data_IF_845876285847
#
_entry.id   IF_845876285847
#
_cell.length_a   1.000
_cell.length_b   1.000
_cell.length_c   1.000
_cell.angle_alpha   90.00
_cell.angle_beta   90.00
_cell.angle_gamma   90.00
#
_symmetry.space_group_name_H-M   'P 1'
#
loop_
_entity.id
_entity.type
_entity.pdbx_description
1 polymer ?
#
# COMPACT_ATOMS: atom_id res chain seq x y z
N UNK A 1 4.85 16.72 8.93
CA UNK A 1 6.19 16.12 7.85
C UNK A 1 5.34 14.68 8.04
N UNK A 2 5.63 14.04 6.67
CA UNK A 2 4.92 12.90 6.64
C UNK A 2 6.42 12.23 4.97
N UNK A 3 6.26 11.09 5.35
CA UNK A 3 7.49 10.17 4.39
C UNK A 3 6.19 9.69 2.96
N UNK A 4 5.24 9.72 3.01
CA UNK A 4 4.74 9.61 2.23
C UNK A 4 3.25 9.92 2.26
N UNK A 5 2.94 11.42 1.42
CA UNK A 5 2.08 12.16 1.84
C UNK A 5 0.95 11.53 1.05
N UNK A 6 -0.34 11.91 1.93
CA UNK A 6 -1.78 11.60 1.40
C UNK A 6 -1.94 11.41 -0.19
N UNK A 7 -2.41 11.01 -0.91
CA UNK A 7 -2.79 11.57 -2.00
C UNK A 7 -3.45 13.03 -2.37
N UNK A 8 -4.64 13.00 -1.18
CA UNK A 8 -5.34 14.13 -1.36
C UNK A 8 -4.29 15.24 -0.82
N UNK A 9 -3.32 15.36 0.07
CA UNK A 9 -2.48 16.51 0.53
C UNK A 9 -1.46 16.60 -0.73
N UNK A 10 -0.76 15.69 -1.60
CA UNK A 10 -0.44 15.92 -2.89
C UNK A 10 -1.00 16.42 -4.18
N UNK A 11 -2.07 16.16 -4.16
CA UNK A 11 -3.40 16.94 -4.74
C UNK A 11 -3.24 18.45 -4.60
N UNK A 12 -3.45 18.41 -3.11
CA UNK A 12 -3.77 19.92 -2.54
C UNK A 12 -2.63 20.75 -2.64
N UNK A 13 -1.69 19.97 -2.48
CA UNK A 13 -0.24 21.17 -2.90
C UNK A 13 0.25 21.19 -4.36
N UNK A 14 -0.42 20.77 -5.37
CA UNK A 14 -1.31 21.14 -6.65
C UNK A 14 -2.05 21.74 -7.25
N UNK A 15 -3.26 21.89 -6.19
CA UNK A 15 -4.06 23.09 -6.44
C UNK A 15 -4.16 24.03 -5.55
N UNK A 16 -3.99 23.31 -4.67
CA UNK A 16 -4.11 24.31 -3.03
C UNK A 16 -2.89 25.37 -2.92
N UNK A 17 -2.90 26.36 -2.33
CA UNK A 17 -2.12 27.50 -2.05
C UNK A 17 -0.93 26.64 -0.85
N UNK A 18 -0.70 25.84 -0.98
CA UNK A 18 0.49 25.01 -0.11
C UNK A 18 1.64 24.85 -0.28
N UNK A 19 2.91 25.91 0.73
CA UNK A 19 3.75 25.77 0.66
C UNK A 19 4.58 24.41 0.54
N UNK A 20 5.42 23.81 0.02
CA UNK A 20 5.65 21.99 -0.05
C UNK A 20 7.55 22.36 0.09
N UNK A 21 7.63 21.92 1.57
CA UNK A 21 9.68 21.85 1.74
C UNK A 21 9.66 20.46 1.96
N UNK A 22 10.58 19.90 1.04
CA UNK A 22 10.68 18.45 0.84
C UNK A 22 12.83 18.77 1.43
N UNK A 23 12.62 17.52 2.27
CA UNK A 23 13.97 16.82 2.80
C UNK A 23 14.43 15.54 1.85
N UNK A 24 15.30 15.73 1.21
CA UNK A 24 15.89 14.62 0.13
C UNK A 24 17.01 14.01 0.58
N UNK A 25 17.86 14.50 1.66
CA UNK A 25 18.92 13.84 2.97
C UNK A 25 18.72 12.89 3.41
N UNK A 26 19.32 11.80 3.46
CA UNK A 26 19.17 10.37 4.18
C UNK A 26 19.42 10.84 5.20
N UNK A 27 18.45 10.92 6.90
CA UNK A 27 19.64 11.17 7.39
C UNK A 27 20.41 10.12 8.33
N UNK A 28 21.12 10.99 8.89
CA UNK A 28 22.49 9.53 9.80
C UNK A 28 21.92 8.17 10.09
N UNK A 29 22.74 6.91 9.83
CA UNK A 29 22.72 5.89 9.93
C UNK A 29 21.86 5.12 9.27
N UNK A 30 21.18 5.83 8.20
CA UNK A 30 20.29 5.05 7.02
C UNK A 30 21.30 4.68 6.28
N UNK A 31 20.89 3.53 6.02
CA UNK A 31 21.80 2.66 4.44
C UNK A 31 20.33 2.72 3.28
N UNK A 32 21.35 2.93 2.34
CA UNK A 32 20.32 2.76 0.88
C UNK A 32 19.53 1.17 1.07
N UNK A 33 18.48 1.00 0.62
CA UNK A 33 17.44 -0.16 0.60
C UNK A 33 17.33 -0.09 -0.98
N UNK A 34 17.93 -1.10 -1.68
CA UNK A 34 17.51 -1.46 -2.65
C UNK A 34 16.57 -2.40 -2.79
N UNK A 35 15.51 -2.24 -3.79
CA UNK A 35 14.16 -2.67 -4.25
C UNK A 35 13.95 -3.61 -5.25
N UNK A 36 13.85 -4.73 -5.25
CA UNK A 36 13.25 -5.41 -6.52
C UNK A 36 11.70 -6.29 -6.27
N UNK A 37 11.43 -6.66 -7.40
CA UNK A 37 10.19 -7.18 -7.84
C UNK A 37 10.70 -8.56 -8.15
N UNK A 38 9.95 -9.27 -7.21
CA UNK A 38 10.11 -10.85 -7.55
C UNK A 38 8.80 -11.70 -8.10
N UNK A 39 8.31 -11.00 -9.79
CA UNK A 39 7.79 -11.94 -10.35
C UNK A 39 7.50 -13.89 -10.06
N UNK A 40 6.52 -13.94 -9.38
CA UNK A 40 6.47 -15.46 -9.64
C UNK A 40 6.51 -16.45 -10.72
N UNK A 41 5.16 -15.92 -11.03
CA UNK A 41 4.72 -16.51 -11.97
C UNK A 41 5.38 -16.37 -13.88
N UNK A 42 6.83 -15.41 -13.40
CA UNK A 42 7.57 -15.68 -15.28
C UNK A 42 8.42 -16.05 -14.66
N UNK A 43 9.17 -15.92 -13.16
CA UNK A 43 10.49 -16.19 -12.62
C UNK A 43 10.42 -16.92 -11.30
N UNK A 44 9.81 -17.96 -11.35
CA UNK A 44 9.72 -18.67 -10.32
C UNK A 44 11.18 -19.05 -9.46
N UNK A 45 12.51 -18.96 -10.47
CA UNK A 45 13.11 -19.38 -9.55
C UNK A 45 14.05 -18.33 -8.38
N UNK A 46 13.55 -16.93 -8.81
CA UNK A 46 13.31 -15.89 -8.36
C UNK A 46 12.61 -15.86 -6.90
N UNK A 47 11.66 -16.71 -6.63
CA UNK A 47 11.20 -16.65 -5.99
C UNK A 47 12.21 -17.54 -4.81
N UNK A 48 12.46 -18.95 -5.19
CA UNK A 48 13.77 -19.66 -4.71
C UNK A 48 14.77 -19.00 -4.25
N UNK A 49 15.17 -17.85 -5.22
CA UNK A 49 16.68 -17.56 -5.06
C UNK A 49 16.23 -16.14 -3.58
N UNK A 50 15.07 -15.70 -3.29
CA UNK A 50 14.95 -15.11 -2.20
C UNK A 50 14.92 -16.14 -1.12
N UNK A 51 14.37 -16.97 -0.81
CA UNK A 51 14.95 -17.81 0.61
C UNK A 51 16.40 -17.91 0.40
N UNK A 52 17.21 -18.28 -0.40
CA UNK A 52 18.34 -18.58 -0.41
C UNK A 52 19.23 -17.14 0.32
N UNK A 53 18.79 -15.52 -0.50
CA UNK A 53 19.22 -14.53 0.20
C UNK A 53 18.99 -14.36 1.39
N UNK A 54 17.96 -15.06 2.15
CA UNK A 54 17.43 -15.00 3.71
C UNK A 54 18.42 -15.63 4.29
N UNK A 55 18.28 -17.06 3.76
CA UNK A 55 19.57 -17.61 4.34
C UNK A 55 20.79 -17.28 4.56
N UNK A 56 21.85 -16.56 3.18
CA UNK A 56 23.03 -15.52 3.21
C UNK A 56 22.55 -14.49 4.61
N UNK A 57 21.77 -13.96 4.47
CA UNK A 57 21.76 -12.63 5.33
C UNK A 57 21.28 -13.49 6.71
N UNK A 58 20.96 -14.10 7.25
CA UNK A 58 21.30 -14.31 8.83
C UNK A 58 21.81 -15.42 8.87
N UNK A 59 23.00 -16.09 7.87
CA UNK A 59 24.17 -16.81 8.56
C UNK A 59 25.66 -15.44 8.64
N UNK A 60 25.32 -14.47 8.02
CA UNK A 60 25.87 -13.42 8.15
C UNK A 60 25.31 -12.83 9.69
N UNK A 61 24.50 -13.26 10.47
CA UNK A 61 24.61 -12.71 11.69
C UNK A 61 23.12 -11.21 11.96
N UNK A 62 22.23 -11.21 10.33
CA UNK A 62 21.53 -9.88 10.09
C UNK A 62 19.77 -10.92 10.47
N UNK A 63 18.40 -9.58 10.45
CA UNK A 63 17.64 -10.21 10.58
C UNK A 63 17.02 -9.79 9.41
N UNK A 64 15.56 -10.64 9.59
CA UNK A 64 14.78 -10.52 8.72
C UNK A 64 13.27 -10.76 8.55
N UNK A 65 12.29 -9.27 8.14
CA UNK A 65 11.21 -9.59 7.72
C UNK A 65 10.31 -10.03 6.40
N UNK A 66 9.42 -10.60 6.82
CA UNK A 66 8.48 -11.46 6.02
C UNK A 66 6.91 -11.27 6.17
N UNK A 67 6.21 -10.13 5.23
CA UNK A 67 5.20 -9.65 5.25
C UNK A 67 3.98 -10.46 4.66
N UNK A 68 3.32 -10.42 5.39
CA UNK A 68 1.97 -11.13 4.32
C UNK A 68 0.36 -10.50 5.04
N UNK A 69 -0.16 -10.16 3.32
CA UNK A 69 -1.22 -9.29 3.97
C UNK A 69 -2.52 -10.08 4.72
N UNK A 70 -2.60 -11.17 5.42
CA UNK A 70 -3.76 -11.67 6.53
C UNK A 70 -3.03 -12.15 6.84
N UNK A 71 -4.06 -12.83 8.28
CA UNK A 71 -3.33 -13.31 9.57
C UNK A 71 -3.25 -14.81 9.32
N UNK A 72 -4.46 -15.41 8.87
CA UNK A 72 -5.45 -16.39 8.75
C UNK A 72 -6.44 -16.98 9.84
N UNK A 73 -6.97 -17.79 9.84
CA UNK A 73 -8.58 -17.97 10.76
C UNK A 73 -10.03 -17.90 10.04
N UNK A 74 -9.95 -17.91 8.44
CA UNK A 74 -11.20 -18.46 8.07
C UNK A 74 -10.94 -19.27 6.67
N UNK A 75 -11.41 -20.67 6.86
CA UNK A 75 -11.40 -21.76 5.92
C UNK A 75 -11.46 -21.72 4.49
N UNK A 76 -10.01 -21.48 4.22
CA UNK A 76 -10.31 -21.35 2.45
C UNK A 76 -10.60 -22.65 2.11
N UNK A 77 -11.99 -22.26 1.75
CA UNK A 77 -12.86 -23.22 0.51
C UNK A 77 -12.53 -23.49 -0.75
N UNK A 78 -10.73 -24.43 -0.62
CA UNK A 78 -10.32 -25.44 -1.79
C UNK A 78 -8.70 -25.37 -1.33
N UNK A 79 -8.35 -26.20 -1.28
CA UNK A 79 -7.14 -27.03 -1.50
C UNK A 79 -5.79 -26.16 -2.51
N UNK A 80 -4.63 -25.99 -1.67
CA UNK A 80 -4.09 -25.39 -1.58
C UNK A 80 -2.29 -25.58 -1.89
N UNK A 81 -2.38 -25.66 -3.39
CA UNK A 81 -0.81 -26.12 -3.69
C UNK A 81 0.55 -25.04 -3.89
N UNK A 82 1.38 -24.98 -3.12
CA UNK A 82 2.29 -24.43 -3.35
C UNK A 82 3.62 -25.25 -3.76
N UNK A 83 4.29 -24.85 -4.52
CA UNK A 83 5.45 -26.20 -5.26
C UNK A 83 5.32 -27.05 -5.31
N UNK A 84 4.12 -27.39 -6.33
CA UNK A 84 3.99 -28.87 -6.41
C UNK A 84 3.09 -29.76 -5.73
N UNK A 85 3.16 -29.63 -4.34
CA UNK A 85 2.82 -30.17 -3.44
C UNK A 85 1.57 -29.88 -2.66
N UNK A 86 0.74 -31.01 -3.46
CA UNK A 86 -0.81 -31.29 -3.25
C UNK A 86 -1.03 -31.75 -1.65
N UNK A 87 -1.82 -31.04 -0.86
CA UNK A 87 -2.48 -31.32 0.61
C UNK A 87 -3.80 -31.79 0.00
N UNK A 88 -3.90 -33.14 0.15
CA UNK A 88 -5.06 -34.04 0.41
C UNK A 88 -5.63 -33.72 2.04
N UNK A 89 -6.66 -32.38 2.18
CA UNK A 89 -8.10 -32.49 3.11
C UNK A 89 -8.86 -34.35 3.47
N UNK A 90 -8.43 -34.31 4.18
CA UNK A 90 -9.36 -35.93 4.93
C UNK A 90 -10.94 -35.19 5.20
N UNK A 91 -11.69 -36.15 4.43
CA UNK A 91 -12.86 -35.53 3.66
C UNK A 91 -13.64 -35.75 5.49
N UNK A 92 -14.44 -34.79 6.26
CA UNK A 92 -15.04 -34.92 7.56
C UNK A 92 -16.28 -35.04 6.83
N UNK A 93 -17.00 -35.87 7.35
CA UNK A 93 -18.56 -36.24 6.83
C UNK A 93 -19.55 -36.00 7.99
N UNK A 94 -20.34 -34.75 8.11
CA UNK A 94 -21.36 -34.39 8.83
C UNK A 94 -22.02 -33.00 8.10
N UNK A 95 -23.35 -32.94 7.66
CA UNK A 95 -24.29 -33.69 8.65
C UNK A 95 -25.92 -32.75 8.28
N UNK A 96 -26.64 -32.69 7.62
CA UNK A 96 -28.12 -32.40 7.43
C UNK A 96 -28.36 -30.22 7.82
N UNK A 97 -29.48 -30.32 7.50
CA UNK A 97 -30.40 -29.50 7.53
C UNK A 97 -30.64 -28.00 7.90
N UNK A 98 -30.69 -26.75 7.19
CA UNK A 98 -32.32 -26.61 6.79
C UNK A 98 -32.56 -25.24 6.22
N UNK A 99 -33.06 -24.74 5.41
CA UNK A 99 -33.40 -23.27 4.89
C UNK A 99 -33.12 -22.53 3.70
N UNK A 100 -33.98 -22.95 2.81
CA UNK A 100 -34.79 -22.55 1.60
C UNK A 100 -34.67 -20.75 1.12
N UNK A 101 -34.11 -20.82 -0.48
CA UNK A 101 -35.22 -19.98 -1.19
C UNK A 101 -34.48 -19.14 -2.09
N UNK A 102 -34.19 -19.48 -3.04
CA UNK A 102 -34.55 -18.72 -4.61
C UNK A 102 -33.51 -17.57 -4.82
N UNK A 103 -32.88 -17.61 -6.01
CA UNK A 103 -33.25 -17.68 -7.56
C UNK A 103 -31.65 -17.28 -8.01
N UNK A 104 -32.39 -17.95 -9.38
CA UNK A 104 -31.87 -18.11 -10.64
C UNK A 104 -30.80 -17.45 -11.37
N UNK A 105 -29.94 -18.17 -12.31
CA UNK A 105 -29.04 -17.80 -13.47
C UNK A 105 -28.54 -16.22 -13.45
N UNK A 106 -27.43 -16.24 -13.58
CA UNK A 106 -26.28 -15.64 -14.07
C UNK A 106 -25.22 -16.91 -14.42
N UNK A 107 -25.17 -17.27 -15.53
CA UNK A 107 -24.58 -18.09 -16.32
C UNK A 107 -23.53 -17.16 -17.21
N UNK A 108 -22.55 -16.38 -16.87
CA UNK A 108 -21.71 -16.04 -17.93
C UNK A 108 -20.51 -15.02 -17.11
N UNK A 109 -19.65 -15.98 -16.80
CA UNK A 109 -18.10 -15.52 -16.80
C UNK A 109 -17.48 -16.41 -16.24
N UNK A 110 -16.10 -17.02 -16.72
CA UNK A 110 -15.00 -18.08 -16.27
C UNK A 110 -14.52 -16.87 -15.32
N UNK A 111 -14.50 -16.53 -14.25
CA UNK A 111 -13.83 -15.16 -13.40
C UNK A 111 -12.70 -16.09 -13.02
N UNK A 112 -11.67 -15.91 -12.81
CA UNK A 112 -9.88 -16.03 -12.82
C UNK A 112 -10.32 -16.65 -11.31
N UNK A 113 -10.56 -17.22 -10.55
CA UNK A 113 -10.42 -17.46 -9.16
C UNK A 113 -9.35 -17.36 -9.06
N UNK A 114 -9.00 -16.31 -8.12
CA UNK A 114 -8.08 -15.66 -7.96
C UNK A 114 -7.90 -15.86 -6.53
N UNK A 115 -6.65 -16.45 -6.46
CA UNK A 115 -6.15 -17.78 -5.23
C UNK A 115 -6.36 -16.55 -3.67
N UNK A 116 -6.95 -17.05 -2.91
CA UNK A 116 -6.68 -16.63 -1.59
C UNK A 116 -5.10 -16.12 -1.33
N UNK A 117 -5.37 -15.31 -0.65
CA UNK A 117 -3.77 -14.40 -0.14
C UNK A 117 -3.20 -14.80 0.55
N UNK A 118 -1.90 -15.33 1.01
CA UNK A 118 -0.86 -15.73 1.83
C UNK A 118 -1.09 -14.99 3.30
N UNK A 119 -1.27 -15.99 3.92
CA UNK A 119 -1.77 -15.79 5.50
C UNK A 119 -0.41 -15.77 6.57
N UNK A 120 0.19 -15.53 7.56
CA UNK A 120 1.32 -15.28 8.21
C UNK A 120 0.90 -16.80 8.69
N UNK A 121 -0.20 -17.43 9.74
CA UNK A 121 -0.50 -18.52 10.04
C UNK A 121 -0.34 -19.71 9.22
N UNK A 122 0.06 -19.81 7.88
CA UNK A 122 0.00 -20.25 7.25
C UNK A 122 1.67 -20.51 6.22
N UNK A 123 1.94 -19.23 6.14
CA UNK A 123 3.22 -19.06 5.56
C UNK A 123 4.76 -19.12 6.52
N UNK A 124 4.31 -18.62 8.14
CA UNK A 124 5.35 -19.40 8.80
C UNK A 124 5.70 -20.85 9.44
N UNK A 125 4.63 -21.69 9.59
CA UNK A 125 4.84 -23.25 9.39
C UNK A 125 6.05 -23.84 8.19
N UNK A 126 5.24 -23.14 6.75
CA UNK A 126 6.13 -23.83 5.65
C UNK A 126 7.15 -23.08 5.46
N UNK A 127 7.35 -21.69 6.07
CA UNK A 127 8.50 -21.42 6.18
C UNK A 127 9.66 -22.46 6.76
N UNK A 128 9.45 -22.34 7.91
CA UNK A 128 9.92 -23.13 8.98
C UNK A 128 10.35 -24.77 8.71
N UNK A 129 9.56 -25.38 8.07
CA UNK A 129 9.54 -26.65 7.83
C UNK A 129 10.30 -26.92 6.43
N UNK A 130 10.01 -25.68 5.82
CA UNK A 130 10.74 -25.81 4.28
C UNK A 130 11.79 -25.36 4.30
N UNK A 131 12.15 -23.96 3.71
CA UNK A 131 13.11 -23.27 2.64
C UNK A 131 13.92 -22.60 3.68
N UNK A 132 13.18 -22.35 4.83
CA UNK A 132 14.29 -21.66 6.32
C UNK A 132 13.83 -22.80 7.21
N UNK A 133 14.40 -23.95 7.14
CA UNK A 133 14.86 -24.66 7.99
C UNK A 133 16.23 -24.81 8.74
N UNK A 134 15.98 -24.60 10.08
CA UNK A 134 17.43 -24.71 10.85
C UNK A 134 17.20 -23.22 11.26
N UNK A 135 16.16 -22.54 11.18
CA UNK A 135 16.08 -21.06 11.67
C UNK A 135 15.26 -21.06 12.53
N UNK A 136 15.73 -19.57 13.27
CA UNK A 136 14.64 -19.26 14.31
C UNK A 136 13.32 -18.67 13.93
N UNK A 137 12.25 -19.17 13.63
CA UNK A 137 11.34 -18.34 12.86
C UNK A 137 10.03 -18.07 13.34
N UNK A 138 9.97 -16.68 13.72
CA UNK A 138 8.56 -16.27 14.45
C UNK A 138 7.48 -15.25 14.00
N UNK A 139 6.39 -15.84 14.49
CA UNK A 139 5.13 -14.59 13.85
C UNK A 139 4.63 -13.41 14.68
N UNK A 140 4.12 -12.40 13.89
CA UNK A 140 3.74 -11.25 15.10
C UNK A 140 2.25 -10.87 13.66
N UNK A 141 1.22 -10.49 14.78
CA UNK A 141 -0.04 -10.49 13.93
C UNK A 141 -0.85 -9.37 14.79
N UNK A 142 -1.91 -8.80 14.19
CA UNK A 142 -2.80 -7.72 14.74
C UNK A 142 -3.99 -8.48 15.69
N UNK A 143 -4.13 -9.45 15.73
CA UNK A 143 -4.60 -10.48 16.88
C UNK A 143 -3.82 -11.08 17.89
N UNK A 144 -2.60 -11.24 18.12
CA UNK A 144 -1.80 -11.38 19.06
C UNK A 144 -2.15 -10.45 19.98
N UNK A 145 -1.99 -10.95 21.53
CA UNK A 145 -1.90 -10.40 22.77
C UNK A 145 -1.02 -8.90 22.84
N UNK A 146 -1.09 -7.90 23.61
CA UNK A 146 -0.07 -6.84 23.03
C UNK A 146 0.95 -7.20 23.94
N UNK A 147 1.25 -8.00 24.95
CA UNK A 147 2.03 -8.91 25.97
C UNK A 147 3.18 -9.49 24.66
N UNK A 148 2.30 -10.53 23.98
CA UNK A 148 2.86 -11.21 23.12
C UNK A 148 3.98 -10.64 21.95
N UNK A 149 2.98 -9.86 21.40
CA UNK A 149 3.16 -8.64 20.32
C UNK A 149 4.56 -7.77 21.11
N UNK A 150 5.03 -7.50 22.04
CA UNK A 150 6.23 -7.20 22.29
C UNK A 150 7.39 -7.38 23.17
N UNK A 151 6.86 -8.57 23.29
CA UNK A 151 7.71 -9.87 23.40
C UNK A 151 8.34 -10.62 22.44
N UNK A 152 7.24 -10.44 21.31
CA UNK A 152 8.31 -10.99 19.93
C UNK A 152 9.30 -9.79 19.32
N UNK A 153 8.28 -8.80 19.36
CA UNK A 153 9.61 -7.79 19.14
C UNK A 153 10.47 -7.84 20.15
N UNK A 154 10.68 -7.64 21.31
CA UNK A 154 11.93 -7.58 22.12
C UNK A 154 13.38 -9.15 21.72
N UNK A 155 12.55 -10.05 21.64
CA UNK A 155 13.32 -11.37 21.12
C UNK A 155 13.60 -10.93 19.59
N UNK A 156 13.31 -10.47 18.88
CA UNK A 156 13.76 -10.14 17.65
C UNK A 156 14.40 -9.16 17.79
N UNK A 157 14.28 -7.69 18.34
CA UNK A 157 15.50 -6.87 18.67
C UNK A 157 16.76 -7.40 19.20
N UNK A 158 16.64 -8.02 20.12
CA UNK A 158 17.99 -9.21 21.00
C UNK A 158 18.41 -10.32 19.77
N UNK A 159 18.46 -10.46 18.90
CA UNK A 159 18.47 -11.58 17.52
C UNK A 159 18.35 -12.68 18.23
N UNK A 160 17.66 -13.17 18.89
CA UNK A 160 16.67 -14.41 18.94
C UNK A 160 16.06 -14.97 18.58
N UNK A 161 15.48 -13.96 17.63
CA UNK A 161 14.36 -14.37 16.31
C UNK A 161 15.35 -14.22 15.27
N UNK A 162 15.67 -14.75 13.98
CA UNK A 162 16.38 -14.91 12.68
C UNK A 162 15.23 -14.02 11.88
N UNK A 163 14.03 -14.59 11.74
CA UNK A 163 13.31 -14.38 10.37
C UNK A 163 11.75 -13.88 11.39
N UNK A 164 11.07 -12.87 10.91
CA UNK A 164 9.84 -12.60 11.40
C UNK A 164 8.90 -12.38 10.67
N UNK A 165 7.64 -13.56 10.77
CA UNK A 165 7.14 -13.34 9.88
C UNK A 165 5.92 -12.60 10.29
N UNK A 166 5.42 -11.70 9.94
CA UNK A 166 4.18 -10.68 10.47
C UNK A 166 3.11 -9.85 9.12
N UNK A 167 2.36 -9.48 9.97
CA UNK A 167 1.34 -8.53 9.10
C UNK A 167 2.04 -7.63 9.06
N UNK A 168 0.86 -6.30 8.20
CA UNK A 168 1.35 -4.55 8.63
C UNK A 168 1.44 -4.28 9.83
N UNK A 169 1.41 -5.25 11.18
CA UNK A 169 1.42 -4.32 12.19
C UNK A 169 2.98 -4.13 12.68
N UNK A 170 3.95 -4.64 11.72
CA UNK A 170 5.37 -4.13 12.30
C UNK A 170 5.06 -2.75 11.40
N UNK A 171 4.05 -1.98 11.13
CA UNK A 171 4.14 -0.65 10.92
C UNK A 171 4.56 0.28 12.00
N UNK A 172 4.11 -0.16 13.06
CA UNK A 172 4.05 0.95 14.69
C UNK A 172 4.81 0.36 15.53
N UNK A 173 6.73 0.11 15.43
CA UNK A 173 6.65 1.28 17.10
C UNK A 173 8.10 0.71 17.21
N UNK A 174 8.90 -0.38 16.57
CA UNK A 174 10.22 -0.59 16.72
C UNK A 174 11.36 -0.49 15.95
N UNK A 175 12.57 -0.12 15.92
CA UNK A 175 12.97 -0.27 15.31
C UNK A 175 14.77 -1.09 15.45
N UNK A 176 14.87 -2.01 14.09
CA UNK A 176 16.00 -3.46 14.51
C UNK A 176 16.98 -3.10 13.82
N UNK A 177 17.91 -2.08 14.28
CA UNK A 177 19.28 -1.99 13.19
C UNK A 177 19.93 -3.07 12.49
N UNK A 178 19.48 -4.13 13.09
CA UNK A 178 20.37 -5.41 12.01
C UNK A 178 19.42 -6.10 11.53
N UNK A 179 18.00 -5.56 11.06
CA UNK A 179 16.99 -5.97 9.93
C UNK A 179 17.48 -5.52 8.30
N UNK A 180 17.52 -6.28 7.91
CA UNK A 180 18.35 -5.97 6.16
C UNK A 180 17.09 -6.05 5.44
N UNK A 181 16.66 -7.34 5.59
CA UNK A 181 15.50 -7.57 4.41
C UNK A 181 14.68 -7.43 4.63
N UNK A 182 13.63 -6.99 4.33
CA UNK A 182 12.18 -6.73 3.92
C UNK A 182 11.79 -7.87 2.65
N UNK A 183 11.13 -8.99 2.93
CA UNK A 183 10.00 -9.72 1.72
C UNK A 183 8.46 -9.39 2.19
N UNK A 184 8.09 -8.55 0.84
CA UNK A 184 6.54 -8.83 1.25
C UNK A 184 5.82 -9.56 0.34
N UNK A 185 5.20 -10.68 0.31
CA UNK A 185 4.82 -11.71 -0.15
C UNK A 185 3.29 -11.40 -0.69
N UNK A 186 2.52 -11.69 -1.85
CA UNK A 186 1.46 -11.14 -2.36
C UNK A 186 1.35 -9.84 -2.65
N UNK A 187 2.53 -8.77 -2.98
CA UNK A 187 2.72 -7.33 -2.39
C UNK A 187 1.81 -6.74 -3.74
N UNK A 188 1.33 -6.87 -4.10
CA UNK A 188 0.15 -6.43 -5.21
C UNK A 188 -0.83 -6.02 -4.63
N UNK A 189 -1.69 -6.78 -3.44
CA UNK A 189 -2.28 -6.30 -1.98
C UNK A 189 -2.04 -4.86 -1.83
N UNK A 190 -0.96 -4.54 -0.71
CA UNK A 190 -0.55 -3.83 -0.03
C UNK A 190 -0.53 -2.45 -1.45
N UNK A 191 -1.45 -1.44 -0.21
CA UNK A 191 -1.11 0.26 -1.28
C UNK A 191 0.32 0.95 -1.08
N UNK A 192 1.09 1.33 -1.85
CA UNK A 192 1.34 2.14 -2.23
C UNK A 192 2.32 2.62 -0.97
N UNK A 193 1.90 3.58 -0.29
CA UNK A 193 2.36 4.07 1.29
C UNK A 193 2.46 2.95 1.84
N UNK A 194 1.85 1.88 2.47
CA UNK A 194 2.32 0.81 3.31
C UNK A 194 3.51 -0.21 2.75
N UNK A 195 3.55 -0.02 1.30
CA UNK A 195 5.00 -0.98 0.92
C UNK A 195 5.94 0.06 0.93
N UNK A 196 5.87 1.75 1.11
CA UNK A 196 7.14 2.74 1.26
C UNK A 196 7.38 2.47 2.64
N UNK A 197 6.29 2.19 3.56
CA UNK A 197 6.52 2.46 5.04
C UNK A 197 7.23 1.06 5.44
N UNK A 198 6.60 -0.04 5.08
CA UNK A 198 7.21 -1.64 5.49
C UNK A 198 8.75 -1.45 4.80
N UNK A 199 8.74 -1.00 3.61
CA UNK A 199 10.57 -0.64 2.88
C UNK A 199 11.56 0.34 3.87
N UNK A 200 10.39 1.17 4.93
CA UNK A 200 11.11 2.07 5.76
C UNK A 200 11.56 1.33 7.05
N UNK A 201 11.10 0.10 7.23
CA UNK A 201 11.94 -0.91 8.36
C UNK A 201 12.86 -1.51 8.20
N UNK A 202 13.50 -1.59 7.32
CA UNK A 202 15.02 -2.21 7.32
C UNK A 202 16.12 -0.65 6.27
N UNK A 203 17.35 -1.12 6.84
CA UNK A 203 18.26 -0.56 6.25
C UNK A 203 18.38 0.45 7.68
N UNK A 204 18.57 0.68 8.73
CA UNK A 204 18.39 1.64 9.66
C UNK A 204 19.43 0.98 10.43
N UNK A 205 20.87 0.48 10.09
CA UNK A 205 22.03 0.45 10.53
C UNK A 205 22.92 0.79 9.63
N UNK A 206 24.44 0.18 9.78
CA UNK A 206 25.61 0.04 8.36
C UNK A 206 25.28 -0.59 7.47
N UNK A 207 24.57 -1.59 7.34
CA UNK A 207 24.77 -2.82 6.73
C UNK A 207 23.81 -2.56 5.38
N UNK A 208 23.49 -2.10 4.13
CA UNK A 208 22.79 -2.07 3.23
C UNK A 208 21.12 -2.75 3.33
N UNK A 209 20.22 -2.09 2.94
CA UNK A 209 18.94 -2.98 2.95
C UNK A 209 18.53 -3.32 1.97
N UNK A 210 17.66 -4.51 1.90
CA UNK A 210 17.23 -5.17 0.34
C UNK A 210 15.51 -5.33 0.62
N UNK A 211 15.06 -4.66 -0.18
CA UNK A 211 13.39 -5.16 -0.26
C UNK A 211 12.82 -5.81 -1.09
N UNK A 212 12.21 -7.36 -1.16
CA UNK A 212 11.74 -7.90 -1.80
C UNK A 212 10.59 -8.08 -1.85
N UNK A 213 10.16 -7.56 -3.21
CA UNK A 213 8.37 -7.31 -3.04
C UNK A 213 7.94 -8.72 -4.52
N UNK A 214 7.36 -9.58 -3.37
CA UNK A 214 6.91 -11.20 -4.39
C UNK A 214 5.27 -10.66 -4.57
N UNK A 215 4.88 -11.34 -5.91
CA UNK A 215 4.13 -10.90 -6.88
C UNK A 215 3.74 -12.25 -7.28
N UNK A 216 2.19 -12.12 -7.76
CA UNK A 216 1.79 -12.95 -8.92
C UNK A 216 1.23 -12.10 -9.82
N UNK A 217 1.10 -10.96 -9.68
CA UNK A 217 0.13 -10.18 -10.83
C UNK A 217 1.50 -10.11 -12.20
N UNK A 218 0.74 -10.32 -13.40
CA UNK A 218 1.53 -10.41 -14.75
C UNK A 218 2.08 -8.84 -14.68
N UNK A 219 3.19 -9.36 -15.52
CA UNK A 219 3.49 -7.89 -16.62
C UNK A 219 2.84 -7.53 -17.14
N UNK A 220 2.38 -5.86 -16.99
CA UNK A 220 1.18 -5.01 -18.12
C UNK A 220 0.40 -4.94 -17.15
N UNK A 221 -0.07 -5.41 -16.15
CA UNK A 221 -1.12 -5.16 -15.22
C UNK A 221 -1.00 -3.83 -14.54
N UNK A 222 -1.40 -2.99 -14.18
CA UNK A 222 -2.28 -1.88 -13.17
C UNK A 222 -1.19 -2.30 -11.59
N UNK A 223 -1.44 -3.20 -11.53
CA UNK A 223 -0.63 -3.80 -9.73
C UNK A 223 0.37 -4.24 -10.35
N UNK A 224 1.14 -4.55 -11.56
CA UNK A 224 2.41 -5.00 -11.23
C UNK A 224 2.84 -3.72 -11.49
N UNK A 225 2.35 -2.71 -12.62
CA UNK A 225 3.17 -1.30 -13.03
C UNK A 225 3.23 -0.61 -11.60
N UNK A 226 2.57 -0.55 -10.69
CA UNK A 226 2.51 0.17 -9.26
C UNK A 226 3.72 -0.38 -8.68
N UNK A 227 3.89 -1.89 -8.41
CA UNK A 227 4.68 -2.38 -7.82
C UNK A 227 6.43 -2.09 -8.53
N UNK A 228 6.35 -2.26 -9.91
CA UNK A 228 7.91 -1.56 -10.41
C UNK A 228 7.97 0.11 -10.11
N UNK A 229 7.03 1.13 -10.38
CA UNK A 229 7.20 2.04 -9.79
C UNK A 229 7.71 2.61 -8.48
N UNK A 230 6.74 1.57 -7.50
CA UNK A 230 8.12 1.41 -5.96
C UNK A 230 9.15 0.91 -5.84
N UNK A 231 9.97 0.11 -6.85
CA UNK A 231 11.12 -0.34 -6.56
C UNK A 231 11.90 0.35 -7.74
N UNK A 232 11.46 1.41 -8.48
CA UNK A 232 12.23 2.63 -9.18
C UNK A 232 12.39 3.54 -8.54
N UNK A 233 11.75 3.99 -7.31
CA UNK A 233 12.26 5.03 -6.37
C UNK A 233 11.79 4.93 -5.05
N UNK A 234 12.77 5.52 -4.36
CA UNK A 234 13.20 6.18 -2.71
C UNK A 234 12.05 6.88 -2.47
N UNK A 235 11.63 7.69 -3.00
CA UNK A 235 11.33 9.01 -3.29
C UNK A 235 9.82 8.93 -2.90
N UNK A 236 9.44 9.53 -1.81
CA UNK A 236 7.38 9.19 -0.90
C UNK A 236 6.53 10.19 -1.79
N UNK A 237 7.27 11.13 -2.27
CA UNK A 237 6.36 12.14 -2.89
C UNK A 237 6.16 11.96 -4.02
N UNK A 238 7.05 11.21 -4.97
CA UNK A 238 7.10 10.93 -6.46
C UNK A 238 5.87 9.26 -6.23
N UNK A 239 6.23 8.56 -5.42
CA UNK A 239 5.45 6.84 -4.60
C UNK A 239 3.96 7.75 -4.85
N UNK A 240 3.63 8.88 -3.74
CA UNK A 240 2.61 9.35 -3.46
C UNK A 240 1.82 10.15 -4.81
N UNK A 241 2.30 10.83 -5.79
CA UNK A 241 1.78 11.10 -7.19
C UNK A 241 1.51 9.57 -7.97
N UNK A 242 2.23 8.55 -8.07
CA UNK A 242 2.10 7.77 -8.33
C UNK A 242 1.09 7.02 -8.45
N UNK A 243 0.13 6.78 -6.74
CA UNK A 243 -0.61 6.18 -6.07
C UNK A 243 -1.82 7.14 -6.51
N UNK A 244 -1.57 8.89 -6.49
CA UNK A 244 -2.83 9.67 -7.19
C UNK A 244 -3.27 9.59 -8.63
N UNK A 245 -2.07 9.13 -9.35
CA UNK A 245 -2.36 8.73 -10.86
C UNK A 245 -3.25 7.41 -11.30
N UNK A 246 -3.54 6.56 -10.42
CA UNK A 246 -3.15 5.25 -11.01
C UNK A 246 -5.02 5.33 -9.71
N UNK A 247 -5.35 6.27 -8.58
CA UNK A 247 -6.62 6.17 -8.34
C UNK A 247 -7.36 7.97 -9.10
N UNK A 248 -7.87 7.16 -9.78
CA UNK A 248 -8.86 7.67 -10.96
C UNK A 248 -9.12 9.46 -10.15
N UNK A 249 -8.31 10.43 -10.79
CA UNK A 249 -8.97 11.86 -10.33
C UNK A 249 -9.76 12.19 -9.26
N UNK A 250 -10.95 11.40 -9.80
CA UNK A 250 -12.52 11.79 -9.25
C UNK A 250 -12.53 11.77 -7.91
N UNK A 251 -11.81 11.23 -6.99
CA UNK A 251 -12.42 10.62 -6.04
C UNK A 251 -11.07 11.61 -4.73
N UNK A 252 -10.32 11.95 -4.86
CA UNK A 252 -9.61 12.93 -4.11
C UNK A 252 -9.74 14.50 -3.96
N UNK A 253 -10.32 15.14 -4.97
CA UNK A 253 -10.21 16.81 -4.33
C UNK A 253 -12.05 16.44 -3.74
N UNK A 254 -12.72 15.71 -3.77
CA UNK A 254 -14.45 15.41 -3.20
C UNK A 254 -14.23 14.77 -1.91
N UNK A 255 -14.41 15.50 -1.29
CA UNK A 255 -14.50 15.55 0.51
C UNK A 255 -15.94 15.41 1.08
N UNK A 256 -16.90 14.61 0.69
CA UNK A 256 -17.85 14.31 1.96
C UNK A 256 -18.91 12.99 1.32
N UNK A 257 -19.01 12.01 1.55
CA UNK A 257 -19.59 10.98 2.22
C UNK A 257 -20.52 10.83 1.15
N UNK A 258 -21.25 11.40 0.40
CA UNK A 258 -22.24 10.79 -0.36
C UNK A 258 -22.75 12.19 -1.95
N UNK A 259 -22.03 11.62 -2.87
CA UNK A 259 -22.98 12.35 -4.35
C UNK A 259 -21.83 13.78 -4.78
N UNK A 260 -20.93 14.63 -3.79
CA UNK A 260 -20.20 15.43 -4.84
C UNK A 260 -19.75 15.41 -6.05
N UNK A 261 -20.67 15.99 -7.09
CA UNK A 261 -20.00 16.16 -8.49
C UNK A 261 -18.65 16.68 -8.39
N UNK A 262 -17.89 16.18 -9.17
CA UNK A 262 -16.13 16.42 -9.37
C UNK A 262 -16.29 18.07 -10.14
N UNK A 263 -16.04 19.36 -9.61
CA UNK A 263 -15.93 20.83 -10.44
C UNK A 263 -14.95 20.76 -11.74
N UNK A 264 -14.35 19.52 -11.88
CA UNK A 264 -13.28 19.44 -12.57
C UNK A 264 -14.13 18.34 -13.57
N UNK A 265 -14.70 19.00 -14.67
CA UNK A 265 -15.56 17.56 -15.70
C UNK A 265 -14.89 17.29 -16.82
N UNK A 266 -13.31 17.93 -16.65
CA UNK A 266 -12.59 17.77 -17.91
C UNK A 266 -11.08 17.34 -17.94
N UNK A 267 -10.95 18.09 -16.43
CA UNK A 267 -9.46 18.28 -16.47
C UNK A 267 -8.99 17.14 -15.24
N UNK A 268 -7.72 16.77 -15.58
CA UNK A 268 -6.70 15.80 -14.76
C UNK A 268 -6.16 16.40 -14.21
N UNK A 269 -5.89 16.08 -12.57
CA UNK A 269 -5.57 16.83 -11.31
C UNK A 269 -3.93 16.83 -11.51
N UNK A 270 -3.59 15.77 -12.07
CA UNK A 270 -2.20 15.65 -12.56
C UNK A 270 -1.39 15.42 -13.58
N UNK A 271 -2.86 15.09 -14.66
CA UNK A 271 -2.47 15.26 -16.22
C UNK A 271 -2.33 16.83 -16.67
N UNK A 272 -3.11 17.10 -16.25
CA UNK A 272 -3.11 19.15 -16.88
C UNK A 272 -2.60 19.95 -15.63
N UNK A 273 -1.65 19.53 -15.00
CA UNK A 273 -0.95 20.21 -13.59
C UNK A 273 -0.68 21.62 -14.20
N UNK A 274 -0.04 21.81 -15.46
CA UNK A 274 0.58 23.27 -16.13
C UNK A 274 -0.36 23.82 -16.32
N UNK A 275 -1.19 23.74 -16.71
CA UNK A 275 -2.53 24.12 -17.38
C UNK A 275 -3.17 24.45 -15.86
N UNK A 276 -3.72 24.08 -14.79
CA UNK A 276 -3.81 24.46 -13.34
C UNK A 276 -3.14 25.78 -13.04
N UNK A 277 -2.18 25.65 -12.94
CA UNK A 277 -1.07 26.41 -12.25
C UNK A 277 -1.19 27.76 -13.00
N UNK A 278 -1.19 27.76 -14.68
CA UNK A 278 -1.26 28.88 -15.71
C UNK A 278 -2.47 29.83 -15.18
N UNK A 279 -3.18 29.03 -15.32
CA UNK A 279 -4.99 29.41 -15.21
C UNK A 279 -5.30 30.41 -13.37
N UNK A 280 -4.18 29.65 -12.54
CA UNK A 280 -4.43 29.96 -11.45
C UNK A 280 -3.68 31.46 -11.24
N UNK A 281 -2.02 31.20 -11.51
CA UNK A 281 -2.02 32.24 -11.83
C UNK A 281 -1.98 33.57 -12.35
N UNK A 282 -3.04 33.86 -13.49
CA UNK A 282 -3.51 34.66 -14.46
C UNK A 282 -4.76 35.06 -13.48
N UNK A 283 -5.62 33.99 -13.14
CA UNK A 283 -6.72 34.17 -12.05
C UNK A 283 -6.35 35.07 -10.75
N UNK A 284 -5.30 34.76 -10.34
CA UNK A 284 -4.76 35.47 -8.94
C UNK A 284 -3.99 37.29 -9.15
N UNK A 285 -3.32 37.02 -10.60
CA UNK A 285 -3.22 38.67 -11.06
C UNK A 285 -4.35 39.15 -11.30
N UNK A 286 -5.43 38.53 -11.65
CA UNK A 286 -6.55 39.34 -12.73
C UNK A 286 -7.30 39.92 -10.85
N UNK A 287 -7.58 39.03 -9.78
CA UNK A 287 -8.18 39.53 -8.98
C UNK A 287 -7.49 40.53 -7.96
N UNK A 288 -5.90 40.60 -7.73
CA UNK A 288 -4.77 41.44 -6.93
C UNK A 288 -5.40 42.38 -7.62
N UNK A 289 -5.20 42.78 -9.21
CA UNK A 289 -5.29 44.20 -9.63
C UNK A 289 -6.96 44.82 -9.41
N UNK A 290 -7.82 43.76 -9.92
CA UNK A 290 -9.20 43.96 -9.71
C UNK A 290 -10.28 43.15 -8.88
N UNK A 291 -10.58 43.53 -7.30
CA UNK A 291 -10.95 42.40 -6.50
C UNK A 291 -12.17 42.18 -6.65
N UNK A 292 -12.68 43.21 -7.32
CA UNK A 292 -14.40 43.69 -7.33
C UNK A 292 -14.94 42.88 -8.91
N UNK A 293 -13.58 42.62 -9.36
CA UNK A 293 -13.77 41.91 -11.24
C UNK A 293 -15.06 43.22 -12.01
N UNK A 294 -14.82 44.34 -11.88
CA UNK A 294 -15.62 45.48 -12.61
C UNK A 294 -15.23 45.39 -13.91
N UNK A 295 -13.98 44.89 -14.61
CA UNK A 295 -13.48 45.18 -15.64
C UNK A 295 -13.82 43.83 -16.14
N UNK A 296 -15.00 42.49 -15.94
CA UNK A 296 -14.97 41.48 -16.15
C UNK A 296 -16.58 41.01 -15.57
N UNK A 297 -16.99 42.20 -16.31
CA UNK A 297 -18.65 41.32 -15.81
C UNK A 297 -19.22 40.03 -15.51
N UNK A 298 -19.27 39.35 -16.79
CA UNK A 298 -19.36 38.14 -17.11
C UNK A 298 -18.58 37.06 -16.07
N UNK A 299 -17.30 37.20 -15.78
CA UNK A 299 -16.74 36.68 -15.00
C UNK A 299 -16.97 36.60 -13.50
N UNK A 300 -17.47 37.75 -13.02
CA UNK A 300 -17.77 38.25 -11.70
C UNK A 300 -19.25 37.46 -12.20
N UNK A 301 -20.52 37.67 -12.42
CA UNK A 301 -21.21 37.02 -12.17
C UNK A 301 -21.37 35.46 -12.18
N UNK A 302 -20.24 34.61 -13.05
CA UNK A 302 -19.66 33.56 -13.30
C UNK A 302 -19.37 32.82 -11.82
N UNK A 303 -18.16 34.00 -11.22
CA UNK A 303 -17.91 33.63 -9.62
C UNK A 303 -18.83 33.55 -8.76
N UNK A 304 -19.84 34.64 -8.82
CA UNK A 304 -20.91 34.90 -7.88
C UNK A 304 -22.02 33.50 -7.90
N UNK A 305 -22.24 33.37 -9.00
CA UNK A 305 -22.55 32.08 -8.91
C UNK A 305 -22.46 30.94 -8.56
N UNK A 306 -20.70 30.21 -8.49
CA UNK A 306 -20.18 29.63 -8.20
C UNK A 306 -20.06 29.80 -6.62
N UNK A 307 -19.97 31.11 -5.85
CA UNK A 307 -19.86 31.04 -4.40
C UNK A 307 -21.16 31.13 -3.60
N UNK A 308 -22.15 31.31 -4.49
CA UNK A 308 -23.69 31.15 -4.24
C UNK A 308 -23.96 29.51 -4.10
N UNK A 309 -23.54 28.54 -5.09
CA UNK A 309 -23.56 27.17 -5.21
C UNK A 309 -22.60 26.63 -4.02
N UNK A 310 -21.37 27.19 -3.20
CA UNK A 310 -20.38 26.71 -2.08
C UNK A 310 -21.31 27.16 -0.84
N UNK A 311 -22.17 28.31 -0.99
CA UNK A 311 -22.63 28.58 0.79
C UNK A 311 -23.97 28.12 0.90
N UNK A 312 -24.44 27.99 -0.24
CA UNK A 312 -26.04 26.94 -0.16
C UNK A 312 -25.61 26.16 0.42
N UNK A 313 -24.58 24.78 -0.20
CA UNK A 313 -23.90 23.48 0.63
C UNK A 313 -23.24 23.69 1.51
N UNK A 314 -23.07 24.66 2.15
CA UNK A 314 -22.69 24.92 3.42
C UNK A 314 -23.36 24.49 4.81
N UNK A 315 -24.51 25.48 4.13
CA UNK A 315 -25.96 26.02 5.43
C UNK A 315 -26.54 24.19 5.47
N UNK A 316 -26.71 23.87 4.43
CA UNK A 316 -27.32 22.35 4.26
C UNK A 316 -26.23 21.06 5.42
N UNK A 317 -24.71 21.63 5.17
CA UNK A 317 -24.22 20.51 6.13
C UNK A 317 -24.10 20.70 7.74
N UNK A 318 -24.69 22.05 7.95
CA UNK A 318 -24.40 22.08 9.35
C UNK A 318 -26.21 21.91 10.02
N UNK A 319 -27.12 21.96 9.13
CA UNK A 319 -28.43 21.50 9.50
C UNK A 319 -28.64 20.02 9.51
N UNK A 320 -27.31 18.94 8.99
CA UNK A 320 -27.75 17.80 9.24
C UNK A 320 -26.79 17.12 10.44
N UNK A 321 -26.27 18.14 11.22
CA UNK A 321 -25.04 17.42 12.28
C UNK A 321 -25.72 17.87 13.73
#
# INVERSE_FOLDING_TARGET
>A
MTATPIPRTVAMTVFGDLEISTLQELPEGRSIVATHVVPVAEKPAYFQRTWGRIREEVAAGRQVYVVCPRIGEQPASDGVTIDGVTIDGVAIDAGDETGDATSTDDAGAAGERRRPPLAVLEVAPMLAEGPLAGLRVDVLHGRMPAEDKDNAMRRFGAGEIDVLVATTVIEVGVDVPNATVMVVVDAERFGVSQLHQLRGRVGRGDAPGLCLLVTDAPAGTPARGRLDAVAATLDGFELARVDLEQRREGDVLGTTQSGRRTSLRWLGVIRDVDLIKAARQEASALVKADPQLRGHPALAAAVATLIEGERADHLDYLDKA
#
